data_IF_722913220030
#
_entry.id   IF_722913220030
#
_cell.length_a   1.000
_cell.length_b   1.000
_cell.length_c   1.000
_cell.angle_alpha   90.00
_cell.angle_beta   90.00
_cell.angle_gamma   90.00
#
_symmetry.space_group_name_H-M   'P 1'
#
loop_
_entity.id
_entity.type
_entity.pdbx_description
1 polymer ?
#
# COMPACT_ATOMS: atom_id res chain seq x y z
N UNK A 1 -3.93 7.54 -4.74
CA UNK A 1 -4.05 7.89 -3.38
C UNK A 1 -3.04 7.96 -2.43
N UNK A 2 -2.96 8.87 -1.52
CA UNK A 2 -1.90 8.99 -0.46
C UNK A 2 -2.17 9.99 0.54
N UNK A 3 -1.97 9.37 1.53
CA UNK A 3 -2.37 9.17 3.24
C UNK A 3 -1.09 10.41 3.59
N UNK A 4 -1.16 11.32 4.46
CA UNK A 4 -0.22 11.44 5.31
C UNK A 4 -0.84 11.31 6.50
N UNK A 5 0.73 11.17 7.59
CA UNK A 5 0.29 11.36 9.14
C UNK A 5 -0.48 12.69 9.50
N UNK A 6 -1.24 12.70 10.29
CA UNK A 6 -2.31 14.28 10.68
C UNK A 6 -1.36 14.64 11.79
N UNK A 7 -0.12 14.30 12.46
CA UNK A 7 0.68 15.06 13.05
C UNK A 7 2.03 16.15 12.97
N UNK A 8 2.23 15.44 11.37
CA UNK A 8 3.18 16.13 11.31
C UNK A 8 3.84 16.05 9.00
N UNK A 9 2.73 15.40 8.92
CA UNK A 9 2.43 15.74 6.99
C UNK A 9 3.27 14.77 6.72
N UNK A 10 4.06 13.87 7.40
CA UNK A 10 4.75 12.70 6.80
C UNK A 10 3.76 11.85 5.62
N UNK A 11 4.43 11.01 4.72
CA UNK A 11 3.70 10.02 3.53
C UNK A 11 3.34 8.92 4.79
N UNK A 12 2.52 7.97 5.10
CA UNK A 12 2.14 6.70 5.40
C UNK A 12 2.00 6.14 4.76
N UNK A 13 1.19 6.30 3.31
CA UNK A 13 0.24 5.04 2.51
C UNK A 13 0.10 6.06 0.91
N UNK A 14 0.89 5.42 0.15
CA UNK A 14 0.77 5.36 -1.35
C UNK A 14 0.00 3.82 -2.02
N UNK A 15 -0.67 4.53 -3.01
CA UNK A 15 -1.09 3.51 -4.11
C UNK A 15 -1.82 3.81 -5.09
N UNK A 16 -2.05 3.54 -6.36
CA UNK A 16 -2.66 3.21 -7.33
C UNK A 16 -3.61 2.12 -7.01
N UNK A 17 -4.93 1.84 -7.35
CA UNK A 17 -5.49 0.82 -7.91
C UNK A 17 -5.77 1.12 -9.63
N UNK A 18 -6.30 -0.48 -10.21
CA UNK A 18 -6.61 -0.29 -11.65
C UNK A 18 -7.05 -1.60 -11.88
N UNK A 19 -7.89 -1.69 -13.29
CA UNK A 19 -8.69 -2.82 -13.98
C UNK A 19 -9.72 -2.93 -13.46
N UNK A 20 -10.45 -2.27 -12.63
CA UNK A 20 -11.83 -2.45 -12.43
C UNK A 20 -12.50 -1.27 -12.29
N UNK A 21 -14.03 -0.88 -12.31
CA UNK A 21 -14.77 0.39 -11.53
C UNK A 21 -14.39 0.37 -9.88
N UNK A 22 -13.87 -0.42 -9.83
CA UNK A 22 -14.25 -0.77 -7.79
C UNK A 22 -12.76 -0.56 -7.44
N UNK A 23 -11.40 -0.41 -8.40
CA UNK A 23 -10.28 -0.30 -8.13
C UNK A 23 -9.84 1.10 -6.65
N UNK A 24 -10.77 1.93 -6.97
CA UNK A 24 -11.12 3.26 -5.57
C UNK A 24 -10.96 2.45 -4.20
N UNK A 25 -12.26 1.50 -4.50
CA UNK A 25 -12.47 0.68 -2.67
C UNK A 25 -11.74 -0.14 -2.69
N UNK A 26 -11.10 -1.22 -3.68
CA UNK A 26 -9.36 -1.68 -3.29
C UNK A 26 -8.57 -1.29 -2.70
N UNK A 27 -8.17 -0.34 -3.18
CA UNK A 27 -7.19 0.59 -2.91
C UNK A 27 -7.55 1.06 -1.25
N UNK A 28 -8.53 1.76 -1.01
CA UNK A 28 -9.31 2.22 0.34
C UNK A 28 -9.45 0.73 1.49
N UNK A 29 -9.95 0.13 1.06
CA UNK A 29 -9.68 -1.49 1.79
C UNK A 29 -8.01 -1.50 2.50
N UNK A 30 -7.38 -1.97 1.20
CA UNK A 30 -5.84 -2.00 1.39
C UNK A 30 -5.06 -1.44 2.51
N UNK A 31 -5.81 0.40 1.80
CA UNK A 31 -4.99 1.17 3.41
C UNK A 31 -5.50 0.70 4.45
N UNK A 32 -6.92 0.51 4.95
CA UNK A 32 -7.15 0.49 5.75
C UNK A 32 -6.51 -0.95 7.08
N UNK A 33 -6.23 -2.17 5.80
CA UNK A 33 -6.26 -3.59 6.80
C UNK A 33 -4.23 -2.96 6.63
N UNK A 34 -3.55 -2.39 6.18
CA UNK A 34 -2.27 -2.05 6.53
C UNK A 34 -1.99 -0.60 7.45
N UNK A 35 -2.74 0.00 7.87
CA UNK A 35 -2.38 1.28 8.54
C UNK A 35 -3.08 0.76 9.42
N UNK A 36 -4.75 1.23 9.94
CA UNK A 36 -5.47 0.67 10.61
C UNK A 36 -5.89 -0.53 11.41
N UNK A 37 -5.29 -1.62 10.99
CA UNK A 37 -5.44 -3.18 11.06
C UNK A 37 -4.13 -3.63 11.44
N UNK A 38 -2.63 -2.86 10.94
CA UNK A 38 -1.51 -3.01 11.06
C UNK A 38 -1.02 -4.37 10.24
N UNK A 39 -1.80 -4.78 9.09
CA UNK A 39 -1.70 -6.20 8.68
C UNK A 39 -0.51 -5.57 7.34
N UNK A 40 0.51 -6.53 7.13
CA UNK A 40 1.60 -6.58 6.38
C UNK A 40 0.80 -6.44 4.94
N UNK A 41 1.57 -5.85 3.98
CA UNK A 41 0.93 -5.12 2.72
C UNK A 41 0.72 -6.07 1.87
N UNK A 42 2.12 -7.09 1.72
CA UNK A 42 2.15 -8.32 0.64
C UNK A 42 0.97 -9.20 1.01
N UNK A 43 0.61 -9.34 2.83
CA UNK A 43 -0.06 -10.69 2.66
C UNK A 43 -1.79 -9.99 2.56
N UNK A 44 -2.15 -8.91 2.69
CA UNK A 44 -3.15 -7.70 2.33
C UNK A 44 -3.46 -8.36 0.65
N UNK A 45 -2.40 -7.76 -0.12
CA UNK A 45 -2.46 -8.20 -1.31
C UNK A 45 -2.30 -9.66 -2.12
N UNK A 46 -1.95 -10.47 -1.15
CA UNK A 46 -2.25 -11.62 -1.59
C UNK A 46 -3.54 -12.44 -1.39
N UNK A 47 -3.94 -12.15 0.11
CA UNK A 47 -5.40 -12.47 0.01
C UNK A 47 -6.27 -12.19 -0.93
N UNK A 48 -6.25 -10.50 -1.24
CA UNK A 48 -7.04 -10.41 -2.18
C UNK A 48 -6.88 -10.50 -3.48
N UNK A 49 -6.39 -11.02 -3.83
CA UNK A 49 -5.94 -11.63 -4.94
C UNK A 49 -6.78 -10.93 -6.24
N UNK A 50 -6.61 -9.35 -6.21
CA UNK A 50 -7.06 -8.48 -7.67
C UNK A 50 -8.31 -8.29 -7.41
N UNK A 51 -8.96 -9.14 -6.20
CA UNK A 51 -10.57 -9.01 -6.08
C UNK A 51 -10.88 -7.30 -6.04
N UNK A 52 -11.73 -6.68 -6.83
CA UNK A 52 -12.12 -5.39 -7.15
C UNK A 52 -10.89 -4.79 -7.64
N UNK A 53 -10.01 -4.91 -8.27
CA UNK A 53 -8.98 -4.40 -9.17
C UNK A 53 -7.72 -4.87 -8.65
N UNK A 54 -6.11 -4.76 -8.84
CA UNK A 54 -4.96 -4.80 -9.05
C UNK A 54 -4.63 -3.39 -7.88
N UNK A 55 -3.87 -3.89 -6.96
CA UNK A 55 -3.69 -2.55 -6.30
C UNK A 55 -1.57 -2.44 -5.90
N UNK A 56 -0.95 -1.73 -6.41
CA UNK A 56 0.49 -1.48 -5.65
C UNK A 56 0.43 -0.53 -5.17
N UNK A 57 1.13 -0.50 -3.84
CA UNK A 57 1.08 0.54 -3.04
C UNK A 57 2.96 0.61 -2.45
N UNK A 58 2.80 1.54 -1.60
CA UNK A 58 3.89 1.82 -0.16
C UNK A 58 3.25 1.70 0.41
N UNK A 59 3.97 1.67 1.72
CA UNK A 59 3.37 2.06 3.20
C UNK A 59 3.89 1.98 4.12
N UNK A 60 4.50 3.14 5.06
CA UNK A 60 5.30 3.57 6.20
C UNK A 60 4.50 4.16 6.88
N UNK A 61 4.07 3.04 8.15
CA UNK A 61 3.15 3.18 9.39
C UNK A 61 4.06 4.48 9.95
N UNK A 62 5.50 4.44 10.27
CA UNK A 62 5.79 5.11 11.07
C UNK A 62 6.31 6.45 10.51
N UNK A 63 5.55 6.62 9.28
CA UNK A 63 6.69 7.71 8.26
C UNK A 63 7.60 7.66 7.27
N UNK A 64 7.51 7.85 6.70
CA UNK A 64 8.91 8.32 5.72
C UNK A 64 10.38 8.26 6.46
N UNK A 65 10.50 9.40 7.39
CA UNK A 65 11.51 9.56 7.35
C UNK A 65 11.78 8.90 9.06
N UNK A 66 11.28 8.30 9.54
CA UNK A 66 11.82 7.27 10.80
C UNK A 66 12.54 6.34 10.33
N UNK A 67 12.64 5.75 9.02
CA UNK A 67 13.25 4.91 8.29
C UNK A 67 12.80 4.61 7.06
N UNK A 68 13.54 4.78 6.09
CA UNK A 68 12.83 4.13 4.73
C UNK A 68 12.76 2.09 5.05
N UNK A 69 13.65 1.65 5.65
CA UNK A 69 13.74 0.43 5.81
C UNK A 69 12.73 -0.03 6.39
N UNK A 70 11.91 0.66 7.20
CA UNK A 70 10.64 0.02 7.99
C UNK A 70 9.10 -0.01 6.77
N UNK A 71 9.59 0.76 5.91
CA UNK A 71 8.34 0.83 4.56
C UNK A 71 8.19 -0.67 4.01
N UNK A 72 7.12 -0.99 3.78
CA UNK A 72 6.41 -2.05 3.04
C UNK A 72 6.35 -1.38 1.63
N UNK A 73 6.83 -2.48 0.72
CA UNK A 73 6.02 -2.15 -0.77
C UNK A 73 5.90 -3.39 -1.37
N UNK A 74 4.42 -2.87 -2.08
CA UNK A 74 3.76 -4.67 -2.93
C UNK A 74 3.05 -4.25 -3.73
N UNK A 75 3.05 -4.94 -4.65
CA UNK A 75 2.54 -5.46 -6.09
C UNK A 75 1.36 -6.64 -5.73
N UNK A 76 0.29 -6.50 -6.36
CA UNK A 76 -0.98 -7.63 -6.83
C UNK A 76 -0.28 -8.21 -7.54
N UNK A 77 -0.48 -9.85 -6.79
CA UNK A 77 0.21 -11.06 -7.14
C UNK A 77 -0.60 -11.79 -8.60
N UNK A 78 -2.03 -10.69 -8.41
CA UNK A 78 -2.66 -11.31 -9.69
C UNK A 78 -1.88 -10.22 -10.96
N UNK A 79 -1.56 -9.31 -10.51
CA UNK A 79 -0.74 -8.54 -12.08
C UNK A 79 0.60 -8.58 -12.42
N UNK A 80 1.15 -7.61 -13.15
CA UNK A 80 2.50 -7.46 -13.38
C UNK A 80 3.18 -6.63 -12.92
N UNK A 81 2.57 -6.24 -11.80
CA UNK A 81 3.70 -4.70 -10.91
C UNK A 81 5.06 -5.39 -9.99
N UNK A 82 6.18 -4.29 -9.88
CA UNK A 82 6.90 -4.51 -9.54
C UNK A 82 7.07 -3.82 -8.42
N UNK A 83 7.50 -4.15 -6.99
CA UNK A 83 7.67 -3.15 -5.53
C UNK A 83 9.13 -4.11 -5.59
N UNK A 84 10.18 -2.40 -5.32
CA UNK A 84 11.40 -3.01 -5.38
C UNK A 84 11.81 -1.66 -3.90
N UNK A 85 12.44 -1.98 -3.20
CA UNK A 85 12.98 -0.35 -2.22
C UNK A 85 14.05 -0.39 -2.27
N UNK A 86 14.58 0.65 -3.40
CA UNK A 86 15.63 1.16 -3.53
C UNK A 86 16.70 1.54 -1.84
N UNK A 87 17.39 0.49 -1.65
CA UNK A 87 18.19 0.84 -0.38
C UNK A 87 19.70 0.65 -0.96
N UNK A 88 20.59 1.51 -0.26
CA UNK A 88 22.02 2.49 -0.70
C UNK A 88 23.04 1.23 -0.29
#
# INVERSE_FOLDING_TARGET
MVIGNPGNGEFTFAGAGGGLPTAAQALGYVAREVLDNSRPLGSVLANRRAQGGFVNAIACPSGLRGSANSCQVGADPAGAGLAVIAVE
#
